data_IF_542113687548
#
_entry.id   IF_542113687548
#
_cell.length_a   1.000
_cell.length_b   1.000
_cell.length_c   1.000
_cell.angle_alpha   90.00
_cell.angle_beta   90.00
_cell.angle_gamma   90.00
#
_symmetry.space_group_name_H-M   'P 1'
#
loop_
_entity.id
_entity.type
_entity.pdbx_description
1 polymer ?
#
# COMPACT_ATOMS: atom_id res chain seq x y z
N UNK A 1 -7.26 10.21 -1.00
CA UNK A 1 -7.62 9.39 -2.15
C UNK A 1 -8.28 8.12 -2.60
N UNK A 2 -9.59 8.11 -2.32
CA UNK A 2 -10.34 6.79 -2.72
C UNK A 2 -11.39 6.68 -2.79
N UNK A 3 -12.04 7.89 -3.98
CA UNK A 3 -12.95 8.51 -4.51
C UNK A 3 -14.01 7.40 -5.21
N UNK A 4 -13.41 6.93 -5.98
CA UNK A 4 -14.01 5.66 -6.52
C UNK A 4 -14.50 4.35 -5.82
N UNK A 5 -13.89 3.68 -4.84
CA UNK A 5 -14.69 2.77 -4.10
C UNK A 5 -15.81 3.20 -3.34
N UNK A 6 -15.87 4.49 -3.06
CA UNK A 6 -16.47 5.31 -2.48
C UNK A 6 -18.08 5.74 -3.05
N UNK A 7 -17.90 6.11 -4.38
CA UNK A 7 -18.87 5.91 -5.25
C UNK A 7 -20.08 4.63 -5.36
N UNK A 8 -19.12 3.48 -5.05
CA UNK A 8 -19.71 2.00 -5.54
C UNK A 8 -20.32 1.53 -4.26
N UNK A 9 -19.90 1.78 -2.94
CA UNK A 9 -20.45 1.63 -1.78
C UNK A 9 -22.00 2.24 -1.81
N UNK A 10 -21.80 3.45 -2.42
CA UNK A 10 -23.02 4.56 -1.93
C UNK A 10 -24.02 4.01 -3.09
N UNK A 11 -23.81 3.91 -4.36
CA UNK A 11 -24.59 3.06 -5.43
C UNK A 11 -25.36 1.67 -4.84
N UNK A 12 -24.55 1.11 -4.40
CA UNK A 12 -25.34 -0.85 -3.87
C UNK A 12 -25.46 -1.04 -2.79
N UNK A 13 -25.44 0.12 -1.97
CA UNK A 13 -25.95 0.57 -0.45
C UNK A 13 -27.22 0.15 -0.56
N UNK A 14 -28.20 0.43 -0.90
CA UNK A 14 -29.88 0.01 -1.36
C UNK A 14 -29.99 -1.66 -1.66
N UNK A 15 -28.88 -2.51 -2.16
CA UNK A 15 -29.21 -3.70 -2.88
C UNK A 15 -28.31 -4.08 -1.85
N UNK A 16 -28.02 -3.95 -0.80
CA UNK A 16 -27.62 -4.93 0.47
C UNK A 16 -26.05 -5.43 0.20
N UNK A 17 -25.48 -5.16 -0.93
CA UNK A 17 -24.04 -5.24 -0.87
C UNK A 17 -23.02 -4.44 -0.67
N UNK A 18 -22.07 -5.08 0.35
CA UNK A 18 -21.27 -4.52 1.02
C UNK A 18 -20.37 -4.21 -0.05
N UNK A 19 -19.76 -3.07 0.07
CA UNK A 19 -18.35 -2.44 -0.85
C UNK A 19 -16.40 -2.64 -0.06
N UNK A 20 -16.14 -3.31 -0.12
CA UNK A 20 -14.38 -2.55 0.81
C UNK A 20 -13.73 -2.85 -0.33
N UNK A 21 -12.59 -1.50 0.22
CA UNK A 21 -11.32 -1.41 -0.70
C UNK A 21 -10.10 -2.27 0.22
N UNK A 22 -9.36 -3.15 -0.06
CA UNK A 22 -7.95 -3.16 -0.05
C UNK A 22 -7.04 -2.62 -0.78
N UNK A 23 -6.26 -2.37 0.32
CA UNK A 23 -4.33 -1.82 0.07
C UNK A 23 -3.63 -2.41 0.76
N UNK A 24 -2.97 -3.53 0.19
CA UNK A 24 -1.45 -4.04 0.65
C UNK A 24 -0.41 -3.41 0.04
N UNK A 25 0.04 -3.05 1.08
CA UNK A 25 1.87 -2.74 0.81
C UNK A 25 2.52 -4.12 -0.11
N UNK A 26 4.16 -4.42 -0.51
CA UNK A 26 4.20 -5.50 -0.93
C UNK A 26 4.25 -6.32 0.37
N UNK A 27 4.62 -7.33 -0.11
CA UNK A 27 4.06 -9.35 0.62
C UNK A 27 4.61 -9.81 -0.74
N UNK A 28 4.86 -11.13 -0.21
CA UNK A 28 5.22 -12.45 -1.09
C UNK A 28 4.07 -12.81 -1.85
N UNK A 29 4.22 -12.70 -3.01
CA UNK A 29 3.32 -13.23 -4.59
C UNK A 29 4.12 -13.63 -5.61
N UNK A 30 3.26 -13.68 -6.31
CA UNK A 30 3.59 -14.20 -8.00
C UNK A 30 3.42 -13.17 -8.91
N UNK A 31 3.79 -11.88 -8.09
CA UNK A 31 2.93 -10.97 -9.03
C UNK A 31 4.35 -10.44 -10.18
N UNK A 32 5.49 -10.58 -9.48
CA UNK A 32 6.86 -10.82 -10.54
C UNK A 32 6.96 -11.34 -11.77
N UNK A 33 6.42 -12.54 -12.35
CA UNK A 33 6.20 -13.27 -13.34
C UNK A 33 5.24 -12.57 -14.24
N UNK A 34 3.84 -11.52 -13.82
CA UNK A 34 3.66 -10.86 -14.47
C UNK A 34 4.11 -9.25 -14.97
N UNK A 35 4.62 -8.99 -14.13
CA UNK A 35 5.60 -7.62 -14.06
C UNK A 35 6.04 -7.15 -15.10
N UNK A 36 5.62 -6.51 -15.86
CA UNK A 36 5.88 -5.58 -16.77
C UNK A 36 6.74 -3.95 -16.60
N UNK A 37 7.90 -4.66 -16.23
CA UNK A 37 8.77 -3.18 -15.91
C UNK A 37 9.34 -2.96 -17.09
N UNK A 38 9.77 -1.33 -17.65
CA UNK A 38 10.52 -1.12 -18.64
C UNK A 38 12.25 -1.55 -18.59
N UNK A 39 12.75 -1.48 -17.12
CA UNK A 39 13.82 -1.84 -17.05
C UNK A 39 14.02 -3.41 -16.46
N UNK A 40 15.13 -4.57 -16.73
CA UNK A 40 15.56 -5.48 -15.66
C UNK A 40 15.75 -5.46 -14.30
N UNK A 41 16.54 -3.79 -14.40
CA UNK A 41 17.04 -3.75 -12.87
C UNK A 41 15.98 -3.02 -12.01
N UNK A 42 14.95 -3.03 -12.64
CA UNK A 42 13.24 -2.15 -11.66
C UNK A 42 12.95 -3.70 -11.60
N UNK A 43 12.72 -4.62 -12.20
CA UNK A 43 12.07 -5.89 -11.58
C UNK A 43 13.40 -6.51 -10.58
N UNK A 44 13.89 -7.04 -10.71
CA UNK A 44 15.17 -7.00 -9.81
C UNK A 44 14.79 -6.33 -8.04
N UNK A 45 15.08 -4.92 -8.20
CA UNK A 45 14.29 -4.00 -6.94
C UNK A 45 13.59 -4.49 -6.36
N UNK A 46 12.07 -4.66 -7.37
CA UNK A 46 10.58 -5.12 -6.51
C UNK A 46 10.70 -6.35 -6.22
N UNK A 47 11.77 -7.11 -6.76
CA UNK A 47 11.64 -8.41 -6.83
C UNK A 47 12.27 -8.88 -5.13
N UNK A 48 13.49 -8.08 -4.64
CA UNK A 48 13.98 -7.76 -3.26
C UNK A 48 13.25 -7.19 -2.38
N UNK A 49 11.93 -6.42 -2.86
CA UNK A 49 10.75 -5.77 -2.14
C UNK A 49 9.77 -6.63 -1.17
N UNK A 50 9.72 -7.94 -2.74
CA UNK A 50 8.98 -8.78 -2.18
C UNK A 50 9.04 -10.03 -1.61
N UNK A 51 10.07 -10.52 -1.73
CA UNK A 51 11.07 -11.01 -0.91
C UNK A 51 11.27 -10.82 0.89
N UNK A 52 11.93 -9.43 1.06
CA UNK A 52 12.02 -8.84 2.08
C UNK A 52 10.65 -8.76 3.02
N UNK A 53 9.04 -8.90 2.16
CA UNK A 53 8.29 -8.61 3.26
C UNK A 53 8.32 -9.95 4.08
N UNK A 54 7.53 -9.84 5.58
CA UNK A 54 7.78 -10.73 6.32
C UNK A 54 6.07 -11.41 6.32
N UNK A 55 5.28 -10.80 5.41
CA UNK A 55 3.98 -11.76 5.54
C UNK A 55 3.57 -12.00 4.24
N UNK A 56 2.75 -13.12 4.08
CA UNK A 56 2.24 -14.31 2.88
C UNK A 56 1.46 -13.68 2.35
N UNK A 57 1.08 -14.21 1.36
CA UNK A 57 -0.68 -14.00 0.59
C UNK A 57 -1.62 -14.40 1.28
N UNK A 58 -1.10 -15.78 2.21
CA UNK A 58 -2.40 -16.03 3.16
C UNK A 58 -2.67 -15.81 4.04
N UNK A 59 -1.91 -14.94 4.70
CA UNK A 59 -2.18 -13.62 5.96
C UNK A 59 -2.51 -12.93 5.48
N UNK A 60 -2.51 -12.25 4.61
CA UNK A 60 -3.33 -11.15 3.72
C UNK A 60 -4.75 -11.48 4.01
N UNK A 61 -5.07 -12.67 3.15
CA UNK A 61 -6.46 -13.09 2.57
C UNK A 61 -6.78 -13.72 4.20
N UNK A 62 -6.69 -14.18 4.98
CA UNK A 62 -7.00 -14.17 6.28
C UNK A 62 -7.20 -12.74 7.11
N UNK A 63 -6.40 -11.97 7.14
CA UNK A 63 -6.39 -10.71 7.66
C UNK A 63 -7.93 -9.80 6.40
N UNK A 64 -8.13 -10.13 5.66
CA UNK A 64 -8.77 -9.51 4.47
C UNK A 64 -10.47 -10.22 4.81
N UNK A 65 -9.94 -11.48 5.28
CA UNK A 65 -11.34 -12.13 5.29
C UNK A 65 -11.88 -11.65 7.00
N UNK A 66 -11.14 -11.67 7.86
CA UNK A 66 -11.76 -10.93 9.14
C UNK A 66 -12.29 -9.52 9.24
N UNK A 67 -11.35 -8.92 8.17
CA UNK A 67 -12.17 -7.42 8.46
C UNK A 67 -13.08 -7.04 7.63
N UNK A 68 -13.55 -8.07 6.38
CA UNK A 68 -14.49 -8.32 5.58
C UNK A 68 -16.02 -8.44 6.97
N UNK A 69 -15.40 -9.39 7.25
CA UNK A 69 -16.39 -9.51 8.41
C UNK A 69 -16.65 -9.01 9.70
N UNK A 70 -16.15 -7.22 9.82
CA UNK A 70 -15.97 -7.00 10.70
C UNK A 70 -16.80 -5.51 9.78
N UNK A 71 -16.85 -5.44 9.04
CA UNK A 71 -18.11 -4.40 8.34
C UNK A 71 -16.95 -3.12 7.92
N UNK A 72 -15.24 -3.71 7.91
CA UNK A 72 -14.69 -2.46 7.74
C UNK A 72 -14.29 -2.23 5.73
N UNK A 73 -14.50 -0.88 6.14
CA UNK A 73 -14.57 -0.15 4.37
C UNK A 73 -13.31 -0.39 3.77
N UNK A 74 -12.40 0.33 4.62
CA UNK A 74 -10.79 0.46 4.52
C UNK A 74 -9.50 -0.83 5.10
N UNK A 75 -9.46 -1.65 4.52
CA UNK A 75 -8.51 -3.00 4.53
C UNK A 75 -7.20 -2.68 4.18
N UNK A 76 -6.12 -2.52 5.39
CA UNK A 76 -5.35 -2.11 5.36
C UNK A 76 -3.87 -3.24 6.44
N UNK A 77 -3.78 -4.42 5.30
CA UNK A 77 -3.09 -5.43 6.27
C UNK A 77 -2.18 -5.21 6.65
N UNK A 78 -1.03 -3.76 6.03
CA UNK A 78 0.35 -3.79 6.61
C UNK A 78 -0.19 -2.60 7.97
N UNK A 79 1.18 -3.01 9.07
CA UNK A 79 0.93 -2.65 10.12
C UNK A 79 1.33 -0.69 10.01
N UNK A 80 2.57 -0.89 9.33
CA UNK A 80 3.17 0.59 8.63
C UNK A 80 2.05 1.71 7.51
N UNK A 81 1.42 0.80 6.76
CA UNK A 81 0.19 1.24 5.98
C UNK A 81 -0.49 2.03 7.28
N UNK A 82 -1.38 1.24 8.02
CA UNK A 82 -2.50 1.73 8.95
C UNK A 82 -1.69 3.10 9.69
N UNK A 83 -0.65 2.77 10.42
CA UNK A 83 0.25 4.17 10.57
C UNK A 83 0.56 5.45 9.88
N UNK A 84 0.85 4.98 8.46
CA UNK A 84 0.86 5.65 8.08
C UNK A 84 -0.32 6.83 7.74
N UNK A 85 -0.98 5.94 7.38
CA UNK A 85 -2.89 6.52 7.37
C UNK A 85 -3.05 6.98 8.55
N UNK A 86 -3.04 6.73 9.87
CA UNK A 86 -3.85 7.51 10.73
C UNK A 86 -2.72 9.30 11.10
N UNK A 87 -1.15 8.83 10.98
CA UNK A 87 -0.90 10.28 10.81
C UNK A 87 -0.87 10.78 9.67
N UNK A 88 -1.92 10.83 8.62
CA UNK A 88 -2.15 11.45 7.23
C UNK A 88 -3.36 12.10 7.66
N UNK A 89 -4.10 11.16 8.28
CA UNK A 89 -5.27 12.08 8.92
C UNK A 89 -5.53 12.64 9.69
N UNK A 90 -4.23 12.58 11.21
CA UNK A 90 -4.39 13.71 12.31
C UNK A 90 -3.24 14.77 12.00
N UNK A 91 -2.11 14.26 11.83
CA UNK A 91 -1.33 15.73 11.03
C UNK A 91 -0.62 15.49 9.93
N UNK A 92 -1.85 16.01 9.06
CA UNK A 92 -1.51 16.24 7.44
C UNK A 92 0.21 16.91 7.36
N UNK A 93 0.39 18.03 8.20
CA UNK A 93 1.75 18.80 7.71
C UNK A 93 2.72 17.99 8.51
N UNK A 94 2.71 17.32 9.40
CA UNK A 94 3.77 16.31 10.08
C UNK A 94 4.36 15.54 8.68
N UNK A 95 3.49 14.45 8.09
CA UNK A 95 3.92 13.66 6.88
C UNK A 95 4.32 14.55 5.46
N UNK A 96 4.20 15.77 5.22
CA UNK A 96 4.68 16.80 4.27
C UNK A 96 6.06 17.14 4.89
N UNK A 97 6.23 17.07 6.23
CA UNK A 97 7.59 17.63 6.75
C UNK A 97 8.35 16.35 6.40
N UNK A 98 8.12 15.21 6.80
CA UNK A 98 8.88 13.90 6.75
C UNK A 98 9.03 13.54 5.32
N UNK A 99 8.22 13.89 4.32
CA UNK A 99 8.28 13.51 3.24
C UNK A 99 9.24 14.56 2.25
N UNK A 100 9.50 15.69 2.58
CA UNK A 100 10.26 16.60 2.64
C UNK A 100 11.95 16.25 2.92
N UNK A 101 11.87 15.93 4.01
CA UNK A 101 13.10 15.54 4.33
C UNK A 101 13.44 14.37 3.66
N UNK A 102 13.06 13.26 3.54
CA UNK A 102 13.01 11.85 2.80
C UNK A 102 13.58 12.61 1.40
N UNK A 103 12.59 13.04 0.24
CA UNK A 103 13.00 13.81 -1.12
C UNK A 103 14.43 14.44 -0.56
N UNK A 104 15.04 15.25 -0.23
CA UNK A 104 16.47 16.21 0.29
C UNK A 104 17.73 14.67 0.33
N UNK A 105 17.14 14.01 1.65
CA UNK A 105 17.77 12.28 1.72
C UNK A 105 18.06 11.70 0.56
N UNK A 106 17.30 11.52 -0.90
CA UNK A 106 17.03 10.78 -2.02
C UNK A 106 17.98 11.55 -2.50
N UNK A 107 17.87 12.73 -3.09
CA UNK A 107 18.35 13.92 -3.69
C UNK A 107 20.18 13.55 -3.50
N UNK A 108 20.43 13.81 -2.51
CA UNK A 108 22.18 14.00 -1.35
C UNK A 108 22.58 12.40 -2.19
N UNK A 109 21.72 10.92 -2.10
CA UNK A 109 22.26 9.98 -1.84
C UNK A 109 22.66 9.46 -3.89
N UNK A 110 21.82 10.35 -4.48
CA UNK A 110 21.55 10.29 -5.92
C UNK A 110 22.91 11.13 -6.62
N UNK A 111 22.90 11.88 -6.06
CA UNK A 111 24.31 12.82 -6.27
C UNK A 111 25.55 12.01 -5.53
N UNK A 112 25.75 11.56 -4.82
CA UNK A 112 26.79 10.85 -4.47
C UNK A 112 27.02 9.36 -4.92
N UNK A 113 26.08 8.84 -5.79
CA UNK A 113 26.02 7.95 -6.93
C UNK A 113 26.60 7.85 -8.34
N UNK A 114 26.84 9.30 -8.38
CA UNK A 114 27.50 10.04 -9.89
C UNK A 114 28.88 10.57 -9.66
N UNK A 115 29.36 10.38 -8.63
CA UNK A 115 30.84 10.33 -8.25
C UNK A 115 31.56 9.17 -8.36
#
# INVERSE_FOLDING_TARGET
MWHFPKSLLVELHDQGVAVHVVCPSFFQTNLLDSFRGPTPAMKAQIGRLLEKSPITAADIADYIFRQVAAGEFMILPHEEGRMAWDLKRNQPQAMYDEMTIMCAKMRAKAQKGHA
#
